data_IF_571785745601
#
_entry.id   IF_571785745601
#
_cell.length_a   1.000
_cell.length_b   1.000
_cell.length_c   1.000
_cell.angle_alpha   90.00
_cell.angle_beta   90.00
_cell.angle_gamma   90.00
#
_symmetry.space_group_name_H-M   'P 1'
#
loop_
_entity.id
_entity.type
_entity.pdbx_description
1 polymer ?
#
# COMPACT_ATOMS: atom_id res chain seq x y z
N UNK A 1 -34.52 -15.28 -20.34
CA UNK A 1 -33.21 -15.11 -21.11
C UNK A 1 -32.35 -14.05 -21.07
N UNK A 2 -32.26 -13.04 -21.70
CA UNK A 2 -31.62 -12.13 -22.18
C UNK A 2 -30.96 -11.28 -20.81
N UNK A 3 -32.04 -10.75 -20.16
CA UNK A 3 -31.37 -10.25 -18.16
C UNK A 3 -30.23 -11.45 -17.93
N UNK A 4 -30.47 -12.52 -18.24
CA UNK A 4 -29.38 -13.27 -17.56
C UNK A 4 -27.94 -13.39 -18.54
N UNK A 5 -27.98 -13.62 -19.52
CA UNK A 5 -26.51 -13.07 -20.40
C UNK A 5 -26.25 -11.78 -20.15
N UNK A 6 -26.83 -10.90 -20.16
CA UNK A 6 -26.21 -9.65 -19.83
C UNK A 6 -25.68 -9.07 -18.23
N UNK A 7 -26.32 -10.14 -17.54
CA UNK A 7 -26.08 -10.19 -15.59
C UNK A 7 -24.51 -10.98 -15.98
N UNK A 8 -24.45 -11.55 -16.17
CA UNK A 8 -23.38 -12.91 -16.59
C UNK A 8 -21.88 -11.76 -17.34
N UNK A 9 -22.37 -11.18 -18.37
CA UNK A 9 -21.38 -10.31 -18.94
C UNK A 9 -20.75 -9.49 -18.09
N UNK A 10 -22.15 -8.70 -17.75
CA UNK A 10 -21.33 -7.02 -16.45
C UNK A 10 -20.84 -7.99 -15.15
N UNK A 11 -21.23 -9.28 -14.80
CA UNK A 11 -20.10 -10.15 -14.29
C UNK A 11 -18.46 -10.03 -14.28
N UNK A 12 -18.61 -11.03 -15.41
CA UNK A 12 -16.70 -11.03 -16.14
C UNK A 12 -16.42 -9.63 -16.48
N UNK A 13 -17.31 -8.79 -16.87
CA UNK A 13 -16.43 -7.48 -17.38
C UNK A 13 -16.38 -6.91 -15.99
N UNK A 14 -16.93 -6.94 -14.94
CA UNK A 14 -16.62 -6.50 -13.43
C UNK A 14 -15.31 -6.93 -12.93
N UNK A 15 -15.29 -8.71 -13.13
CA UNK A 15 -14.12 -9.26 -12.27
C UNK A 15 -12.43 -8.75 -13.52
N UNK A 16 -12.29 -9.12 -14.89
CA UNK A 16 -11.47 -8.44 -15.48
C UNK A 16 -11.16 -7.03 -15.08
N UNK A 17 -12.50 -5.99 -14.62
CA UNK A 17 -11.34 -4.47 -14.35
C UNK A 17 -10.94 -4.75 -13.27
N UNK A 18 -11.87 -5.51 -12.40
CA UNK A 18 -10.72 -5.64 -10.90
C UNK A 18 -9.61 -6.34 -10.75
N UNK A 19 -9.40 -7.32 -11.30
CA UNK A 19 -7.66 -7.55 -12.08
C UNK A 19 -7.25 -6.69 -12.51
N UNK A 20 -7.28 -6.11 -13.87
CA UNK A 20 -6.47 -5.16 -14.33
C UNK A 20 -6.08 -4.46 -13.19
N UNK A 21 -7.29 -3.41 -12.61
CA UNK A 21 -6.87 -2.20 -11.65
C UNK A 21 -6.24 -3.16 -10.18
N UNK A 22 -5.76 -4.36 -10.02
CA UNK A 22 -4.93 -5.04 -8.88
C UNK A 22 -3.58 -4.88 -9.48
N UNK A 23 -3.09 -5.20 -11.28
CA UNK A 23 -2.29 -5.37 -11.66
C UNK A 23 -1.86 -3.79 -12.10
N UNK A 24 -2.23 -2.89 -12.24
CA UNK A 24 -2.07 -1.47 -12.07
C UNK A 24 -1.33 -0.84 -10.82
N UNK A 25 -1.84 -1.58 -9.87
CA UNK A 25 -1.04 -1.33 -8.44
C UNK A 25 0.71 -1.78 -8.28
N UNK A 26 0.70 -2.60 -8.98
CA UNK A 26 2.14 -3.24 -9.29
C UNK A 26 3.21 -2.24 -9.83
N UNK A 27 2.63 -1.73 -10.92
CA UNK A 27 3.26 -0.47 -11.65
C UNK A 27 3.28 1.14 -10.75
N UNK A 28 2.56 0.92 -9.33
CA UNK A 28 2.68 2.82 -8.77
C UNK A 28 4.20 2.70 -8.56
N UNK A 29 4.52 3.64 -8.64
CA UNK A 29 5.62 4.37 -8.81
C UNK A 29 6.70 4.36 -7.06
N UNK A 30 5.58 3.88 -6.20
CA UNK A 30 6.28 3.60 -4.60
C UNK A 30 6.57 2.66 -4.34
N UNK A 31 6.58 1.39 -5.61
CA UNK A 31 7.19 -0.13 -5.50
C UNK A 31 8.23 -0.03 -6.56
N UNK A 32 8.75 1.33 -7.02
CA UNK A 32 9.85 1.15 -7.76
C UNK A 32 10.56 2.26 -7.71
N UNK A 33 10.80 3.01 -6.48
CA UNK A 33 11.38 3.78 -5.73
C UNK A 33 12.74 3.06 -4.54
N UNK A 34 13.38 3.72 -5.03
CA UNK A 34 14.99 2.80 -4.35
C UNK A 34 14.79 3.65 -2.78
N UNK A 35 15.32 1.99 -2.07
CA UNK A 35 14.98 1.78 -0.80
C UNK A 35 15.98 3.31 0.05
N UNK A 36 16.53 3.94 -0.12
CA UNK A 36 17.11 4.94 0.51
C UNK A 36 15.94 6.43 0.10
N UNK A 37 15.37 6.53 -1.20
CA UNK A 37 14.48 7.38 -1.51
C UNK A 37 13.36 7.09 -0.11
N UNK A 38 12.82 5.69 -0.34
CA UNK A 38 11.43 5.31 0.97
C UNK A 38 12.13 5.99 1.99
N UNK A 39 13.16 5.49 2.43
CA UNK A 39 13.45 6.38 3.91
C UNK A 39 13.56 7.47 4.15
N UNK A 40 14.08 8.18 3.12
CA UNK A 40 13.77 9.68 3.13
C UNK A 40 12.53 10.38 3.14
N UNK A 41 11.72 9.74 2.55
CA UNK A 41 9.92 10.18 2.52
C UNK A 41 9.74 9.16 4.40
N UNK A 42 9.84 8.52 4.50
CA UNK A 42 9.35 8.09 5.61
C UNK A 42 10.37 9.00 6.85
N UNK A 43 11.15 9.10 6.79
CA UNK A 43 11.47 10.30 7.55
C UNK A 43 10.77 11.49 7.88
N UNK A 44 9.77 12.22 7.03
CA UNK A 44 9.47 13.44 7.14
C UNK A 44 8.36 12.95 7.29
N UNK A 45 7.18 11.95 7.73
CA UNK A 45 6.10 11.21 8.18
C UNK A 45 5.81 11.90 10.08
N UNK A 46 4.78 12.70 10.39
CA UNK A 46 4.41 12.79 11.75
C UNK A 46 4.50 11.54 12.75
N UNK A 47 5.09 11.79 13.58
CA UNK A 47 5.59 10.63 14.42
C UNK A 47 4.69 11.06 15.62
N UNK A 48 3.84 9.95 16.45
CA UNK A 48 3.29 10.87 17.73
C UNK A 48 4.01 10.91 18.97
N UNK A 49 4.23 12.23 19.20
CA UNK A 49 5.37 12.56 19.96
C UNK A 49 4.84 12.08 21.62
N UNK A 50 3.97 11.70 21.93
CA UNK A 50 3.23 11.23 23.22
C UNK A 50 3.12 9.94 23.17
N UNK A 51 2.82 8.91 22.25
CA UNK A 51 3.02 7.72 22.13
C UNK A 51 3.27 6.83 21.08
N UNK A 52 4.29 6.10 21.49
CA UNK A 52 5.14 4.99 20.62
C UNK A 52 4.72 3.89 20.43
N UNK A 53 3.29 3.80 20.80
CA UNK A 53 2.67 2.46 20.40
C UNK A 53 0.93 2.76 19.75
N UNK A 54 1.42 4.16 19.47
CA UNK A 54 -0.21 4.57 18.48
C UNK A 54 0.15 3.65 17.21
N UNK A 55 -0.15 2.61 17.29
CA UNK A 55 -0.53 2.21 15.86
C UNK A 55 -0.85 2.87 14.65
N UNK A 56 -1.42 3.92 14.94
CA UNK A 56 -2.41 4.73 13.69
C UNK A 56 -0.90 5.64 13.27
N UNK A 57 -0.16 6.05 14.05
CA UNK A 57 1.01 6.98 13.73
C UNK A 57 2.48 6.07 12.88
N UNK A 58 3.24 7.16 12.33
CA UNK A 58 4.61 6.47 12.19
C UNK A 58 5.42 6.33 13.74
N UNK A 59 6.18 5.29 13.61
CA UNK A 59 6.32 4.33 12.43
C UNK A 59 5.51 2.70 11.87
N UNK A 60 4.32 2.63 12.57
CA UNK A 60 3.51 1.74 12.62
C UNK A 60 2.61 1.72 11.50
N UNK A 61 1.49 3.05 11.49
CA UNK A 61 1.52 3.37 10.28
C UNK A 61 1.78 2.75 8.74
N UNK A 62 3.07 2.95 8.68
CA UNK A 62 3.98 2.54 7.39
C UNK A 62 4.16 1.00 7.03
N UNK A 63 4.38 0.44 8.50
CA UNK A 63 4.55 -1.09 8.53
C UNK A 63 3.30 -2.11 8.54
N UNK A 64 2.19 -1.44 8.15
CA UNK A 64 0.93 -1.77 7.73
C UNK A 64 0.76 -2.07 6.20
N UNK A 65 0.93 -1.15 5.40
CA UNK A 65 0.77 -0.87 3.83
C UNK A 65 1.59 -1.80 3.05
N UNK A 66 2.55 -2.71 3.37
CA UNK A 66 2.86 -3.92 2.38
C UNK A 66 4.47 -4.56 3.05
N UNK A 67 4.65 -5.45 2.78
CA UNK A 67 5.78 -6.50 3.25
C UNK A 67 7.62 -5.44 3.06
N UNK A 68 7.15 -4.79 1.69
CA UNK A 68 8.48 -3.85 1.66
C UNK A 68 8.81 -2.99 2.54
N UNK A 69 7.61 -2.13 3.12
CA UNK A 69 7.51 -0.99 3.79
C UNK A 69 7.96 -1.07 5.10
N UNK A 70 7.04 -2.87 5.36
CA UNK A 70 7.48 -3.01 6.86
C UNK A 70 9.12 -3.47 7.09
N UNK A 71 9.39 -4.39 6.22
CA UNK A 71 11.07 -4.50 6.29
C UNK A 71 11.35 -3.08 6.60
N UNK A 72 11.56 -1.87 5.69
CA UNK A 72 12.13 -0.57 6.06
C UNK A 72 11.83 -0.26 7.07
N UNK A 73 10.95 -0.03 7.73
CA UNK A 73 10.76 0.66 9.01
C UNK A 73 11.06 -0.56 9.90
N UNK A 74 11.17 -1.65 10.04
CA UNK A 74 12.08 -2.61 11.06
C UNK A 74 13.53 -2.69 10.57
N UNK A 75 13.90 -2.25 9.38
CA UNK A 75 15.56 -2.13 9.41
C UNK A 75 16.41 -0.80 9.18
N UNK A 76 15.44 0.14 9.73
CA UNK A 76 15.78 1.52 9.75
C UNK A 76 15.73 2.03 10.89
N UNK A 77 17.03 2.13 12.06
CA UNK A 77 16.98 2.83 13.12
C UNK A 77 16.33 4.40 13.16
N UNK A 78 16.78 5.12 11.91
CA UNK A 78 16.79 6.51 12.01
C UNK A 78 15.01 6.63 12.21
N UNK A 79 14.04 5.87 11.91
CA UNK A 79 12.34 5.80 11.44
C UNK A 79 12.42 5.79 13.21
N UNK A 80 12.69 5.62 14.17
CA UNK A 80 11.83 5.20 15.60
C UNK A 80 12.75 6.11 16.41
#
# INVERSE_FOLDING_TARGET
LLAKEASQLNERHNSLTQYVSQCRSLFAPIRRLPRDVLESIFAYVPRSAKNSLDIYSAPWLLAHICSTWRDIVFTTPLLW
#
